data_IF_067465252460
#
_entry.id   IF_067465252460
#
_cell.length_a   1.000
_cell.length_b   1.000
_cell.length_c   1.000
_cell.angle_alpha   90.00
_cell.angle_beta   90.00
_cell.angle_gamma   90.00
#
_symmetry.space_group_name_H-M   'P 1'
#
loop_
_entity.id
_entity.type
_entity.pdbx_description
1 polymer ?
#
# COMPACT_ATOMS: atom_id res chain seq x y z
N UNK A 1 0.81 26.84 24.82
CA UNK A 1 1.95 25.83 24.84
C UNK A 1 2.42 25.29 23.03
N UNK A 2 3.01 24.98 22.20
CA UNK A 2 3.20 25.13 21.07
C UNK A 2 2.97 23.64 21.07
N UNK A 3 2.18 22.46 20.99
CA UNK A 3 2.24 21.52 20.83
C UNK A 3 2.97 21.15 19.14
N UNK A 4 3.95 20.20 19.09
CA UNK A 4 4.67 19.78 17.72
C UNK A 4 3.06 19.35 17.05
N UNK A 5 3.27 19.55 15.87
CA UNK A 5 1.65 18.38 15.19
C UNK A 5 2.21 16.96 15.50
N UNK A 6 1.21 16.07 15.42
CA UNK A 6 1.32 14.41 15.08
C UNK A 6 1.70 14.16 13.67
N UNK A 7 2.49 13.18 13.42
CA UNK A 7 3.25 12.95 12.40
C UNK A 7 2.57 12.49 11.48
N UNK A 8 1.34 12.41 11.28
CA UNK A 8 0.27 12.29 10.35
C UNK A 8 -0.06 13.18 9.97
N UNK A 9 -0.32 14.89 10.34
CA UNK A 9 -0.70 16.11 9.98
C UNK A 9 0.18 16.38 9.12
N UNK A 10 1.55 16.00 9.11
CA UNK A 10 2.53 17.03 7.79
C UNK A 10 3.22 15.58 6.84
N UNK A 11 3.34 14.14 7.85
CA UNK A 11 3.56 13.02 6.94
C UNK A 11 3.12 12.67 5.47
N UNK A 12 3.82 12.39 4.48
CA UNK A 12 3.92 12.19 3.19
C UNK A 12 3.03 10.26 2.98
N UNK A 13 2.00 10.41 2.88
CA UNK A 13 1.14 9.16 2.80
C UNK A 13 1.36 8.45 1.55
N UNK A 14 1.77 7.22 0.55
CA UNK A 14 1.43 6.45 -0.09
C UNK A 14 0.38 5.72 -0.17
N UNK A 15 -0.45 5.53 -1.10
CA UNK A 15 -1.40 4.78 -1.57
C UNK A 15 -0.78 3.26 -2.89
N UNK A 16 -1.02 2.37 -2.14
CA UNK A 16 -1.19 0.95 -2.91
C UNK A 16 -1.85 0.39 -3.35
N UNK A 17 -2.13 0.12 -4.81
CA UNK A 17 -3.52 -0.98 -5.08
C UNK A 17 -2.51 -2.29 -5.34
N UNK A 18 -2.48 -2.99 -4.32
CA UNK A 18 -1.55 -4.03 -4.77
C UNK A 18 -1.70 -5.25 -6.05
N UNK A 19 -3.22 -5.07 -5.93
CA UNK A 19 -3.75 -5.99 -7.38
C UNK A 19 -2.84 -5.46 -8.94
N UNK A 20 -2.43 -4.30 -9.09
CA UNK A 20 -2.05 -3.80 -9.76
C UNK A 20 -0.73 -2.77 -9.74
N UNK A 21 -0.02 -3.47 -8.86
CA UNK A 21 1.28 -2.70 -8.17
C UNK A 21 2.72 -3.28 -8.57
N UNK A 22 2.64 -4.29 -8.34
CA UNK A 22 3.66 -5.34 -8.55
C UNK A 22 2.98 -6.74 -8.53
N UNK A 23 3.58 -7.48 -9.62
CA UNK A 23 3.26 -9.17 -9.79
C UNK A 23 4.79 -9.73 -9.57
N UNK A 24 5.21 -10.56 -8.78
CA UNK A 24 6.33 -11.77 -8.42
C UNK A 24 6.52 -13.31 -9.08
N UNK A 25 4.85 -13.11 -9.22
CA UNK A 25 4.36 -14.78 -9.44
C UNK A 25 4.35 -14.98 -11.24
N UNK A 26 4.30 -14.09 -11.87
CA UNK A 26 3.77 -14.11 -13.29
C UNK A 26 2.48 -14.14 -13.46
N UNK A 27 1.60 -14.13 -12.78
CA UNK A 27 -0.25 -14.50 -12.65
C UNK A 27 -0.71 -13.17 -13.44
N UNK A 28 -0.37 -12.32 -13.26
CA UNK A 28 -0.83 -10.98 -13.85
C UNK A 28 -1.55 -10.16 -13.09
N UNK A 29 -1.40 -10.85 -11.46
CA UNK A 29 -1.58 -9.44 -10.57
C UNK A 29 -0.54 -9.15 -9.65
N UNK A 30 -0.65 -8.38 -8.88
CA UNK A 30 0.16 -7.60 -8.04
C UNK A 30 -0.26 -8.31 -6.90
N UNK A 31 1.06 -8.61 -5.71
CA UNK A 31 0.91 -9.49 -4.51
C UNK A 31 2.23 -8.25 -3.32
N UNK A 32 2.01 -9.17 -2.10
CA UNK A 32 2.54 -8.59 -1.21
C UNK A 32 4.03 -8.73 -1.51
N UNK A 33 4.33 -9.73 -1.69
CA UNK A 33 6.40 -9.44 -2.07
C UNK A 33 6.56 -8.97 -3.55
N UNK A 34 5.35 -8.24 -4.31
CA UNK A 34 5.49 -7.08 -5.14
C UNK A 34 6.12 -5.68 -4.28
N UNK A 35 5.19 -5.52 -3.08
CA UNK A 35 5.40 -4.47 -2.45
C UNK A 35 6.08 -4.32 -1.45
N UNK A 36 6.70 -5.52 -0.96
CA UNK A 36 8.19 -5.61 -0.03
C UNK A 36 9.03 -5.29 -1.09
N UNK A 37 9.61 -5.61 -2.47
CA UNK A 37 10.36 -5.58 -3.28
C UNK A 37 10.84 -3.71 -3.78
N UNK A 38 9.48 -3.06 -3.82
CA UNK A 38 9.76 -1.77 -3.75
C UNK A 38 9.98 -0.69 -2.68
N UNK A 39 10.11 -1.53 -1.77
CA UNK A 39 10.30 -0.82 -0.41
C UNK A 39 11.50 0.32 -0.30
N UNK A 40 12.38 -0.15 -1.13
CA UNK A 40 13.65 0.46 -0.92
C UNK A 40 13.29 2.31 -1.67
N UNK A 41 12.30 1.60 -2.93
CA UNK A 41 11.92 2.68 -3.97
C UNK A 41 11.65 3.51 -3.09
N UNK A 42 10.07 3.12 -2.54
CA UNK A 42 9.09 4.26 -1.88
C UNK A 42 9.85 5.04 -0.41
N UNK A 43 11.02 4.49 0.04
CA UNK A 43 11.75 5.22 1.37
C UNK A 43 12.84 6.38 0.25
N UNK A 44 13.32 5.91 -0.34
CA UNK A 44 13.79 6.89 -1.74
C UNK A 44 13.24 8.45 -2.34
N UNK A 45 11.55 7.85 -2.32
CA UNK A 45 10.45 8.70 -3.13
C UNK A 45 10.44 9.65 -1.57
N UNK A 46 10.49 9.62 -0.19
CA UNK A 46 10.97 9.99 0.80
C UNK A 46 8.91 10.06 1.72
N UNK A 47 8.41 8.57 1.52
CA UNK A 47 6.98 8.48 1.81
C UNK A 47 7.36 8.41 3.59
N UNK A 48 6.16 8.50 4.73
CA UNK A 48 6.29 8.78 6.15
C UNK A 48 5.16 7.24 6.00
N UNK A 49 4.53 6.75 5.29
CA UNK A 49 3.50 5.98 5.60
C UNK A 49 3.48 5.00 4.13
N UNK A 50 2.56 4.10 4.46
CA UNK A 50 2.23 3.31 3.25
C UNK A 50 0.53 3.11 3.92
N UNK A 51 -0.46 3.41 2.80
CA UNK A 51 -1.76 2.79 2.65
C UNK A 51 -1.86 1.89 1.48
N UNK A 52 -2.65 0.71 1.83
CA UNK A 52 -2.85 -0.46 1.23
C UNK A 52 -4.35 -0.27 0.76
N UNK A 53 -5.07 -0.65 -0.03
CA UNK A 53 -5.77 -1.00 -0.50
C UNK A 53 -6.58 -2.27 -0.05
N UNK A 54 -7.87 -3.06 0.24
CA UNK A 54 -7.83 -3.84 0.68
C UNK A 54 -7.21 -5.32 0.30
N UNK A 55 -6.46 -6.37 0.99
CA UNK A 55 -6.08 -7.38 0.52
C UNK A 55 -6.02 -8.86 1.66
N UNK A 56 -7.11 -8.28 1.83
CA UNK A 56 -7.88 -10.08 2.65
C UNK A 56 -8.53 -10.93 1.81
N UNK A 57 -9.08 -11.99 2.46
CA UNK A 57 -9.55 -12.98 1.22
C UNK A 57 -11.13 -12.20 1.07
N UNK A 58 -11.14 -12.49 -0.71
CA UNK A 58 -12.41 -11.48 -0.51
C UNK A 58 -12.95 -12.13 -1.92
N UNK A 59 -14.53 -12.63 -2.44
CA UNK A 59 -14.53 -12.64 -3.82
C UNK A 59 -14.69 -12.24 -5.06
N UNK A 60 -13.86 -10.83 -4.95
CA UNK A 60 -13.58 -9.58 -5.75
C UNK A 60 -14.51 -9.16 -6.55
N UNK A 61 -15.87 -9.27 -6.22
CA UNK A 61 -16.73 -8.20 -7.11
C UNK A 61 -16.60 -6.81 -6.95
N UNK A 62 -15.87 -6.24 -5.79
CA UNK A 62 -15.58 -5.08 -5.77
C UNK A 62 -13.98 -4.65 -5.13
N UNK A 63 -13.07 -5.78 -5.93
CA UNK A 63 -11.61 -5.73 -5.69
C UNK A 63 -11.05 -5.91 -4.61
N UNK A 64 -11.58 -6.51 -3.83
CA UNK A 64 -11.38 -6.43 -2.34
C UNK A 64 -12.07 -5.71 -1.16
N UNK A 65 -13.01 -4.88 -1.53
CA UNK A 65 -13.23 -4.26 -0.76
C UNK A 65 -14.89 -4.96 -0.37
N UNK A 66 -15.40 -6.36 -1.04
CA UNK A 66 -16.51 -7.12 -0.63
C UNK A 66 -15.28 -8.43 0.48
N UNK A 67 -14.82 -8.50 1.42
CA UNK A 67 -14.83 -8.82 2.50
C UNK A 67 -14.86 -10.41 2.67
N UNK A 68 -14.71 -11.60 2.69
CA UNK A 68 -15.34 -12.85 2.76
C UNK A 68 -15.17 -13.00 4.38
#
# INVERSE_FOLDING_TARGET
MNTLPLWWQNGVIYQIYPKSFQDTTGTGTGDLRGVISRLDYLQKLGIDAIWLTPFYVSPQVDNGYDVA
#
